data_IF_261861391834
#
_entry.id   IF_261861391834
#
_cell.length_a   1.000
_cell.length_b   1.000
_cell.length_c   1.000
_cell.angle_alpha   90.00
_cell.angle_beta   90.00
_cell.angle_gamma   90.00
#
_symmetry.space_group_name_H-M   'P 1'
#
loop_
_entity.id
_entity.type
_entity.pdbx_description
1 polymer ?
#
# COMPACT_ATOMS: atom_id res chain seq x y z
N UNK A 1 3.51 66.42 11.40
CA UNK A 1 3.41 66.14 12.51
C UNK A 1 3.14 64.26 12.19
N UNK A 2 3.65 63.29 11.41
CA UNK A 2 3.17 62.07 11.64
C UNK A 2 4.12 61.15 12.40
N UNK A 3 3.23 60.02 13.49
CA UNK A 3 4.04 59.06 13.44
C UNK A 3 4.00 58.03 12.41
N UNK A 4 4.94 57.45 12.21
CA UNK A 4 5.28 56.40 11.45
C UNK A 4 4.98 54.72 12.13
N UNK A 5 4.04 54.24 11.89
CA UNK A 5 4.27 52.55 12.62
C UNK A 5 4.51 51.92 11.94
N UNK A 6 5.98 51.06 12.24
CA UNK A 6 6.65 49.88 11.40
C UNK A 6 5.32 48.90 11.67
N UNK A 7 4.96 48.15 11.01
CA UNK A 7 4.33 46.92 11.00
C UNK A 7 5.22 45.74 11.37
N UNK A 8 5.70 45.41 12.68
CA UNK A 8 6.53 44.22 12.74
C UNK A 8 5.63 43.12 12.70
N UNK A 9 6.07 42.03 11.33
CA UNK A 9 5.51 41.05 11.02
C UNK A 9 5.88 40.43 12.38
N UNK A 10 4.57 39.89 12.85
CA UNK A 10 4.18 38.64 13.97
C UNK A 10 5.01 37.58 13.09
N UNK A 11 6.08 37.05 12.91
CA UNK A 11 6.35 35.53 12.73
C UNK A 11 6.21 34.51 13.67
N UNK A 12 4.96 34.40 13.96
CA UNK A 12 4.86 33.10 14.94
C UNK A 12 5.98 31.78 15.17
N UNK A 13 6.18 31.60 15.98
CA UNK A 13 7.22 30.41 16.75
C UNK A 13 6.59 29.32 15.60
N UNK A 14 5.52 29.49 15.33
CA UNK A 14 4.74 27.79 14.79
C UNK A 14 4.69 28.21 13.08
N UNK A 15 5.57 29.54 12.83
CA UNK A 15 5.80 29.63 10.67
C UNK A 15 6.72 29.07 10.78
N UNK A 16 7.74 29.79 12.05
CA UNK A 16 9.43 29.46 12.04
C UNK A 16 9.65 27.97 11.78
N UNK A 17 8.74 26.96 12.80
CA UNK A 17 8.70 25.85 12.80
C UNK A 17 8.24 25.02 11.79
N UNK A 18 7.06 25.23 11.07
CA UNK A 18 6.54 24.63 9.87
C UNK A 18 7.69 25.11 8.82
N UNK A 19 8.55 26.25 8.48
CA UNK A 19 9.46 26.57 7.35
C UNK A 19 10.61 25.77 7.40
N UNK A 20 11.21 25.64 8.77
CA UNK A 20 12.06 24.55 9.87
C UNK A 20 11.66 22.96 8.71
N UNK A 21 10.59 22.75 9.05
CA UNK A 21 9.88 21.41 8.84
C UNK A 21 10.07 21.16 7.11
N UNK A 22 9.61 21.73 6.31
CA UNK A 22 9.75 22.19 5.31
C UNK A 22 11.29 22.39 4.36
N UNK A 23 11.82 22.97 5.02
CA UNK A 23 13.80 23.19 4.61
C UNK A 23 14.07 21.72 4.99
N UNK A 24 14.29 20.82 6.22
CA UNK A 24 14.26 19.66 6.13
C UNK A 24 14.06 18.71 5.61
N UNK A 25 12.34 18.54 5.21
CA UNK A 25 12.44 17.91 3.94
C UNK A 25 12.54 17.43 3.03
N UNK A 26 12.98 19.22 2.50
CA UNK A 26 13.31 19.49 0.82
C UNK A 26 14.94 19.07 1.17
N UNK A 27 15.71 19.31 1.88
CA UNK A 27 17.21 18.70 1.97
C UNK A 27 17.10 17.46 2.45
N UNK A 28 16.16 16.69 2.62
CA UNK A 28 16.47 15.14 2.96
C UNK A 28 16.15 14.48 1.88
N UNK A 29 14.70 14.70 1.05
CA UNK A 29 14.58 14.02 -0.49
C UNK A 29 15.69 14.26 -1.63
N UNK A 30 16.07 16.04 -1.49
CA UNK A 30 17.63 16.01 -2.42
C UNK A 30 18.73 14.96 -2.04
N UNK A 31 19.35 14.77 -0.73
CA UNK A 31 20.34 13.92 -0.69
C UNK A 31 19.70 12.46 -0.58
N UNK A 32 18.80 12.05 -0.17
CA UNK A 32 18.28 10.22 -0.68
C UNK A 32 18.20 10.39 -2.21
N UNK A 33 17.77 10.80 -3.00
CA UNK A 33 17.85 11.35 -4.75
C UNK A 33 19.14 11.05 -5.01
N UNK A 34 20.32 11.63 -4.84
CA UNK A 34 21.64 11.71 -5.25
C UNK A 34 22.64 10.73 -4.50
N UNK A 35 22.11 10.49 -3.24
CA UNK A 35 23.29 9.44 -2.82
C UNK A 35 22.64 8.02 -3.18
N UNK A 36 21.55 7.49 -3.37
CA UNK A 36 20.66 6.66 -3.68
C UNK A 36 21.68 5.94 -5.75
N UNK A 37 20.96 6.94 -6.14
CA UNK A 37 21.17 7.39 -7.85
C UNK A 37 22.61 7.01 -8.17
N UNK A 38 23.82 7.27 -7.07
CA UNK A 38 24.95 7.52 -7.30
C UNK A 38 25.67 5.75 -7.24
N UNK A 39 24.74 4.91 -6.68
CA UNK A 39 25.06 3.28 -6.41
C UNK A 39 25.13 2.89 -7.39
N UNK A 40 23.82 3.39 -8.13
CA UNK A 40 23.41 2.17 -9.58
C UNK A 40 22.60 0.95 -8.92
N UNK A 41 21.64 1.10 -8.13
CA UNK A 41 21.29 -0.13 -7.27
C UNK A 41 19.37 0.58 -7.32
N UNK A 42 18.52 -0.05 -8.14
CA UNK A 42 17.79 0.08 -8.32
C UNK A 42 16.51 -0.07 -6.60
N UNK A 43 16.07 0.95 -6.26
CA UNK A 43 15.34 0.69 -5.10
C UNK A 43 13.96 -0.05 -5.21
N UNK A 44 13.93 -1.49 -4.76
CA UNK A 44 12.52 -2.07 -5.05
C UNK A 44 11.48 -1.99 -4.64
N UNK A 45 10.60 -1.67 -5.49
CA UNK A 45 9.40 -1.60 -5.46
C UNK A 45 8.76 -2.94 -4.64
N UNK A 46 8.35 -2.81 -3.63
CA UNK A 46 7.67 -3.58 -2.54
C UNK A 46 6.38 -3.57 -2.44
N UNK A 47 5.33 -4.44 -2.74
CA UNK A 47 3.93 -3.88 -2.13
C UNK A 47 4.01 -4.91 -0.92
N UNK A 48 2.54 -4.37 -0.21
CA UNK A 48 1.97 -5.11 0.77
C UNK A 48 0.75 -4.86 0.37
N UNK A 49 0.17 -5.78 -0.04
CA UNK A 49 -1.67 -5.68 -0.26
C UNK A 49 -1.94 -6.74 0.83
N UNK A 50 -3.08 -5.67 1.48
CA UNK A 50 -4.21 -6.19 2.29
C UNK A 50 -5.53 -6.30 2.10
N UNK A 51 -5.77 -7.61 1.59
CA UNK A 51 -7.28 -8.51 1.25
C UNK A 51 -8.21 -8.19 2.61
N UNK A 52 -9.30 -7.56 2.21
CA UNK A 52 -10.78 -7.74 2.79
C UNK A 52 -10.19 -7.09 4.16
N UNK A 53 -11.28 -7.49 5.43
CA UNK A 53 -11.26 -6.97 6.20
C UNK A 53 -9.76 -7.50 7.41
N UNK A 54 -9.94 -8.86 7.32
CA UNK A 54 -8.64 -9.04 7.91
C UNK A 54 -6.96 -8.71 7.88
N UNK A 55 -7.05 -8.89 5.81
CA UNK A 55 -5.97 -8.25 5.58
C UNK A 55 -5.62 -6.91 5.95
N UNK A 56 -6.71 -5.89 5.67
CA UNK A 56 -6.92 -4.70 6.61
C UNK A 56 -6.31 -4.66 7.68
N UNK A 57 -6.94 -5.67 8.33
CA UNK A 57 -6.53 -5.00 10.12
C UNK A 57 -4.64 -5.78 10.00
N UNK A 58 -4.46 -6.11 9.21
CA UNK A 58 -2.97 -6.65 9.04
C UNK A 58 -2.15 -5.81 8.54
N UNK A 59 -2.73 -4.61 7.83
CA UNK A 59 -2.12 -3.33 7.13
C UNK A 59 -2.30 -2.52 8.31
N UNK A 60 -2.89 -2.07 9.15
CA UNK A 60 -3.18 -1.23 10.45
C UNK A 60 -2.10 -1.65 11.27
N UNK A 61 -1.56 -2.96 11.43
CA UNK A 61 -0.82 -3.18 12.52
C UNK A 61 0.87 -2.68 12.00
N UNK A 62 1.33 -3.76 10.42
CA UNK A 62 2.22 -3.22 10.09
C UNK A 62 2.84 -1.41 9.93
N UNK A 63 1.94 -0.70 9.53
CA UNK A 63 1.60 0.37 9.53
C UNK A 63 1.80 1.05 11.04
N UNK A 64 1.14 0.39 11.89
CA UNK A 64 1.76 0.76 13.34
C UNK A 64 2.96 0.71 13.81
N UNK A 65 3.44 -0.40 13.08
CA UNK A 65 4.55 -0.79 13.65
C UNK A 65 6.15 0.29 12.50
N UNK A 66 5.94 1.05 11.96
CA UNK A 66 6.35 1.58 11.09
C UNK A 66 7.49 0.84 10.03
N UNK A 67 6.63 -0.06 9.41
CA UNK A 67 7.86 -0.56 8.60
C UNK A 67 7.95 0.42 6.99
N UNK A 68 9.40 0.66 7.22
CA UNK A 68 9.56 1.66 5.56
C UNK A 68 9.76 0.70 4.55
N UNK A 69 9.80 1.53 3.43
CA UNK A 69 10.58 0.56 2.15
C UNK A 69 9.49 -0.02 1.64
N UNK A 70 7.93 -0.18 1.94
CA UNK A 70 7.12 -0.89 0.99
C UNK A 70 5.53 0.03 1.29
N UNK A 71 5.24 -0.19 -0.41
CA UNK A 71 3.46 0.71 -0.36
C UNK A 71 2.60 -0.32 0.22
N UNK A 72 2.29 0.14 0.94
CA UNK A 72 0.87 -0.67 1.65
C UNK A 72 -0.38 -0.14 0.54
N UNK A 73 -0.80 -1.48 0.05
CA UNK A 73 -2.31 -1.02 -0.44
C UNK A 73 -3.37 -2.07 0.34
N UNK A 74 -4.56 -1.17 0.22
CA UNK A 74 -5.47 -1.85 0.89
C UNK A 74 -6.75 -2.27 0.19
N UNK A 75 -7.25 -3.23 -0.25
CA UNK A 75 -8.48 -3.66 -1.23
C UNK A 75 -9.35 -4.25 -0.25
N UNK A 76 -11.04 -3.82 -0.45
CA UNK A 76 -11.85 -4.43 0.41
C UNK A 76 -13.22 -4.15 -0.66
N UNK A 77 -14.07 -4.64 -0.64
CA UNK A 77 -15.38 -4.57 -1.09
C UNK A 77 -16.45 -3.48 0.22
N UNK A 78 -16.04 -3.32 1.47
CA UNK A 78 -16.41 -2.42 2.58
C UNK A 78 -15.80 -0.93 2.34
N UNK A 79 -16.79 -0.25 2.26
CA UNK A 79 -16.36 1.10 2.11
C UNK A 79 -15.29 1.34 3.61
N UNK A 80 -16.75 1.58 4.40
CA UNK A 80 -16.54 1.48 6.54
C UNK A 80 -15.53 1.48 6.53
N UNK A 81 -14.94 0.06 6.48
CA UNK A 81 -13.87 -0.42 6.87
C UNK A 81 -12.45 -0.09 6.25
N UNK A 82 -12.92 0.26 4.79
CA UNK A 82 -11.63 0.85 3.83
C UNK A 82 -11.41 1.96 4.19
N UNK A 83 -12.44 2.99 4.59
CA UNK A 83 -11.98 3.88 4.93
C UNK A 83 -11.17 4.49 6.29
N UNK A 84 -11.52 3.68 7.03
CA UNK A 84 -10.16 3.26 8.88
C UNK A 84 -9.23 2.34 8.57
N UNK A 85 -8.78 2.37 7.27
CA UNK A 85 -8.17 0.93 7.01
C UNK A 85 -6.58 2.61 7.07
N UNK A 86 -5.42 1.82 7.75
CA UNK A 86 -4.18 2.90 7.41
C UNK A 86 -3.30 2.36 6.19
N UNK A 87 -3.38 2.71 5.30
CA UNK A 87 -2.79 2.35 3.95
C UNK A 87 -2.31 3.54 2.90
N UNK A 88 -1.63 3.49 2.43
CA UNK A 88 -1.02 4.31 1.84
C UNK A 88 -1.53 4.65 0.22
N UNK A 89 -2.54 2.99 -0.24
CA UNK A 89 -3.18 3.53 -1.25
C UNK A 89 -4.55 2.70 -0.63
N UNK A 90 -5.69 3.07 -1.43
CA UNK A 90 -6.97 1.97 -1.00
C UNK A 90 -8.00 1.64 -2.60
N UNK A 91 -8.21 0.73 -2.66
CA UNK A 91 -8.78 0.61 -3.68
C UNK A 91 -10.41 0.02 -3.10
N UNK A 92 -11.46 0.20 -3.23
CA UNK A 92 -13.12 -0.32 -3.13
C UNK A 92 -13.48 -0.70 -4.52
N UNK A 93 -13.29 -2.38 -4.45
CA UNK A 93 -13.78 -3.39 -5.70
C UNK A 93 -15.17 -3.67 -5.61
N UNK A 94 -16.11 -3.60 -6.52
CA UNK A 94 -17.40 -3.79 -6.54
C UNK A 94 -18.27 -2.74 -5.88
N UNK A 95 -17.89 -1.70 -6.42
CA UNK A 95 -18.76 -0.77 -5.50
C UNK A 95 -20.39 -0.79 -5.95
N UNK A 96 -20.73 -1.13 -7.18
CA UNK A 96 -21.68 -1.21 -8.14
C UNK A 96 -22.45 -2.59 -7.58
N UNK A 97 -21.67 -3.74 -7.41
CA UNK A 97 -22.47 -4.85 -6.72
C UNK A 97 -23.09 -4.85 -5.08
N UNK A 98 -22.05 -4.28 -4.40
CA UNK A 98 -21.88 -4.71 -2.94
C UNK A 98 -22.30 -3.08 -2.45
N UNK A 99 -22.96 -1.98 -3.28
CA UNK A 99 -22.89 -1.02 -2.95
C UNK A 99 -21.82 -0.34 -1.70
N UNK A 100 -20.31 -0.84 -1.55
CA UNK A 100 -19.90 -0.52 -0.47
C UNK A 100 -20.06 -1.25 1.09
N UNK A 101 -20.91 -2.15 0.87
CA UNK A 101 -21.34 -2.78 2.19
C UNK A 101 -20.80 -4.10 2.91
N UNK A 102 -19.86 -4.98 1.63
CA UNK A 102 -19.24 -6.13 2.19
C UNK A 102 -19.58 -6.79 1.20
N UNK A 103 -18.69 -8.19 1.35
CA UNK A 103 -19.37 -9.23 0.37
C UNK A 103 -20.13 -9.91 1.16
N UNK A 104 -20.32 -9.95 2.85
CA UNK A 104 -21.53 -10.58 3.10
C UNK A 104 -21.13 -11.87 3.35
N UNK A 105 -19.95 -12.03 4.16
CA UNK A 105 -19.17 -12.69 4.01
C UNK A 105 -19.38 -14.47 2.90
N UNK A 106 -20.23 -14.04 1.67
CA UNK A 106 -19.83 -14.73 0.62
C UNK A 106 -18.60 -14.92 -0.21
N UNK A 107 -17.69 -15.51 -0.32
CA UNK A 107 -15.90 -15.43 -1.36
C UNK A 107 -16.57 -15.51 -2.66
N UNK A 108 -18.11 -15.72 -3.09
CA UNK A 108 -18.60 -15.41 -4.62
C UNK A 108 -18.85 -13.87 -5.12
N UNK A 109 -19.42 -13.20 -4.13
CA UNK A 109 -19.35 -11.61 -4.16
C UNK A 109 -18.36 -11.35 -4.24
N UNK A 110 -17.15 -11.78 -3.16
CA UNK A 110 -16.10 -10.99 -3.03
C UNK A 110 -14.97 -11.21 -4.54
N UNK A 111 -15.41 -12.57 -5.19
CA UNK A 111 -14.55 -12.47 -6.29
C UNK A 111 -15.03 -11.75 -7.34
N UNK A 112 -16.16 -11.69 -7.60
CA UNK A 112 -16.94 -10.74 -8.84
C UNK A 112 -16.67 -9.30 -8.83
N UNK A 113 -16.68 -8.86 -7.25
CA UNK A 113 -15.87 -7.43 -6.89
C UNK A 113 -14.91 -6.97 -7.42
N UNK A 114 -14.03 -8.60 -7.45
CA UNK A 114 -12.53 -8.23 -7.58
C UNK A 114 -12.22 -8.48 -8.99
N UNK A 115 -13.15 -8.95 -9.97
CA UNK A 115 -13.27 -9.33 -11.37
C UNK A 115 -13.76 -7.78 -11.79
N UNK A 116 -14.27 -7.32 -11.24
CA UNK A 116 -15.05 -5.81 -11.85
C UNK A 116 -13.86 -4.85 -11.36
N UNK A 117 -12.80 -5.26 -10.68
CA UNK A 117 -11.71 -4.26 -10.35
C UNK A 117 -10.32 -4.61 -11.07
N UNK A 118 -10.61 -5.34 -11.71
CA UNK A 118 -9.39 -6.30 -12.31
C UNK A 118 -8.29 -5.57 -12.86
N UNK A 119 -8.89 -4.35 -13.34
CA UNK A 119 -7.46 -3.43 -14.56
C UNK A 119 -6.92 -2.47 -13.40
N UNK A 120 -7.92 -2.11 -12.20
CA UNK A 120 -7.12 -1.54 -11.30
C UNK A 120 -6.03 -1.83 -10.13
N UNK A 121 -6.82 -3.11 -10.06
CA UNK A 121 -5.97 -4.04 -9.81
C UNK A 121 -4.05 -4.73 -10.09
N UNK A 122 -4.41 -5.11 -11.27
CA UNK A 122 -2.86 -5.01 -12.31
C UNK A 122 -2.78 -3.84 -12.46
N UNK A 123 -3.24 -2.53 -12.59
CA UNK A 123 -1.93 -1.25 -12.48
C UNK A 123 -1.44 -1.13 -11.36
N UNK A 124 -1.94 -1.34 -10.16
CA UNK A 124 -1.32 -1.72 -8.96
C UNK A 124 -0.23 -2.47 -8.76
N UNK A 125 -0.03 -3.74 -9.43
CA UNK A 125 0.71 -4.47 -8.75
C UNK A 125 1.49 -4.58 -9.88
N UNK A 126 1.62 -4.10 -11.02
CA UNK A 126 2.39 -4.10 -12.22
C UNK A 126 3.88 -2.96 -12.00
N UNK A 127 4.78 -3.59 -12.50
CA UNK A 127 6.29 -3.11 -12.03
C UNK A 127 6.38 -3.04 -10.33
N UNK A 128 6.01 -3.85 -9.67
CA UNK A 128 6.10 -4.24 -8.70
C UNK A 128 7.40 -5.24 -8.69
N UNK A 129 8.56 -5.47 -7.49
CA UNK A 129 9.36 -6.39 -7.51
C UNK A 129 9.14 -7.53 -6.75
N UNK A 130 8.61 -7.34 -5.55
CA UNK A 130 7.98 -7.75 -4.32
C UNK A 130 6.53 -7.41 -4.48
N UNK A 131 5.21 -8.57 -4.27
CA UNK A 131 3.78 -8.19 -3.32
C UNK A 131 3.81 -9.40 -2.62
N UNK A 132 3.47 -8.77 -1.58
CA UNK A 132 3.16 -9.67 -0.02
C UNK A 132 1.37 -9.66 -0.25
N UNK A 133 0.99 -10.76 -0.03
CA UNK A 133 -0.46 -10.43 -0.30
C UNK A 133 -1.12 -11.25 1.30
N UNK A 134 -1.75 -10.12 2.13
CA UNK A 134 -2.32 -10.75 3.27
C UNK A 134 -4.17 -10.62 3.62
N UNK A 135 -4.39 -11.80 3.67
CA UNK A 135 -5.98 -11.92 3.85
C UNK A 135 -6.30 -13.32 4.48
N UNK A 136 -7.30 -13.06 5.07
CA UNK A 136 -8.05 -14.08 6.11
C UNK A 136 -9.10 -14.58 5.05
N UNK A 137 -9.32 -15.77 4.78
CA UNK A 137 -9.46 -17.14 4.03
C UNK A 137 -10.84 -17.48 4.60
N UNK A 138 -11.66 -17.16 5.63
CA UNK A 138 -12.82 -17.39 6.08
C UNK A 138 -13.72 -16.48 5.94
N UNK A 139 -13.70 -15.57 5.50
CA UNK A 139 -14.31 -14.26 4.96
C UNK A 139 -14.65 -14.39 3.42
N UNK A 140 -15.34 -13.52 2.73
CA UNK A 140 -16.21 -13.22 1.68
C UNK A 140 -15.15 -12.10 0.85
N UNK A 141 -14.98 -11.40 1.04
CA UNK A 141 -14.21 -10.08 0.60
C UNK A 141 -12.77 -10.61 0.29
N UNK A 142 -11.75 -10.84 1.73
CA UNK A 142 -10.58 -11.19 1.41
C UNK A 142 -10.52 -12.77 0.21
N UNK A 143 -11.32 -13.42 1.00
CA UNK A 143 -10.83 -14.90 0.14
C UNK A 143 -11.22 -15.06 -1.49
N UNK A 144 -12.34 -14.01 -1.62
CA UNK A 144 -12.64 -13.48 -3.28
C UNK A 144 -11.36 -12.52 -4.13
N UNK A 145 -11.13 -11.77 -3.02
CA UNK A 145 -9.86 -11.06 -3.78
C UNK A 145 -8.62 -11.04 -3.76
N UNK A 146 -8.23 -11.90 -2.68
CA UNK A 146 -6.56 -12.59 -2.83
C UNK A 146 -6.52 -13.44 -4.00
N UNK A 147 -7.26 -14.54 -4.42
CA UNK A 147 -6.40 -15.11 -5.85
C UNK A 147 -6.46 -13.68 -6.97
N UNK A 148 -7.50 -13.26 -7.10
CA UNK A 148 -7.43 -12.00 -8.07
C UNK A 148 -6.20 -11.32 -7.88
N UNK A 149 -5.59 -10.99 -7.23
CA UNK A 149 -4.48 -10.20 -7.02
C UNK A 149 -2.96 -10.84 -7.17
N UNK A 150 -3.03 -12.41 -6.60
CA UNK A 150 -2.05 -13.59 -7.41
C UNK A 150 -2.37 -13.48 -8.60
N UNK A 151 -3.40 -13.70 -9.21
CA UNK A 151 -3.32 -14.10 -10.81
C UNK A 151 -2.77 -12.75 -11.81
N UNK A 152 -3.18 -11.53 -11.31
CA UNK A 152 -2.62 -10.37 -12.07
C UNK A 152 -0.99 -9.81 -11.73
N UNK A 153 -0.73 -10.44 -10.34
CA UNK A 153 0.82 -10.52 -10.15
C UNK A 153 1.77 -11.16 -10.72
N UNK A 154 1.11 -12.49 -11.13
CA UNK A 154 1.26 -13.52 -11.97
C UNK A 154 1.46 -13.05 -13.71
N UNK A 155 0.29 -12.23 -13.65
CA UNK A 155 0.26 -12.07 -15.44
C UNK A 155 1.14 -10.84 -15.60
N UNK A 156 1.97 -9.37 -14.40
CA UNK A 156 2.33 -8.81 -14.87
C UNK A 156 3.99 -9.15 -14.74
N UNK A 157 4.64 -10.50 -14.88
CA UNK A 157 5.47 -10.71 -14.39
C UNK A 157 6.15 -11.65 -13.00
N UNK A 158 5.77 -12.12 -12.32
CA UNK A 158 5.86 -12.54 -11.08
C UNK A 158 6.48 -14.20 -11.40
N UNK A 159 7.72 -14.37 -11.18
CA UNK A 159 8.38 -15.61 -11.34
C UNK A 159 7.56 -16.18 -10.59
N UNK A 160 7.65 -16.17 -9.19
CA UNK A 160 6.70 -17.25 -8.06
C UNK A 160 5.53 -16.10 -7.73
N UNK A 161 4.09 -17.60 -7.60
CA UNK A 161 3.10 -16.89 -6.69
C UNK A 161 3.24 -17.94 -5.79
N UNK A 162 2.65 -17.69 -4.52
CA UNK A 162 2.48 -18.86 -3.62
C UNK A 162 3.31 -18.93 -2.71
N UNK A 163 2.41 -19.15 -1.15
CA UNK A 163 3.27 -19.48 0.11
C UNK A 163 4.24 -20.81 0.18
N UNK A 164 3.37 -21.66 0.02
CA UNK A 164 4.23 -23.37 -0.46
C UNK A 164 5.58 -23.56 -1.38
N UNK A 165 5.33 -22.81 -2.57
CA UNK A 165 6.41 -22.67 -3.18
C UNK A 165 8.15 -22.13 -2.46
N UNK A 166 7.70 -21.09 -1.97
CA UNK A 166 8.41 -19.96 -1.48
C UNK A 166 8.94 -21.23 -0.20
N UNK A 167 8.25 -21.65 0.90
CA UNK A 167 8.59 -22.83 1.84
C UNK A 167 9.22 -23.87 1.59
N UNK A 168 9.01 -24.48 0.17
CA UNK A 168 9.50 -25.83 -0.28
C UNK A 168 11.19 -25.42 -0.62
N UNK A 169 11.12 -23.89 -1.75
CA UNK A 169 12.66 -23.77 -1.82
C UNK A 169 13.55 -23.51 -0.79
N UNK A 170 12.95 -22.57 0.44
CA UNK A 170 14.00 -22.37 1.32
C UNK A 170 14.13 -23.31 2.18
N UNK A 171 13.62 -24.39 2.51
CA UNK A 171 13.62 -26.09 3.02
C UNK A 171 14.93 -26.41 1.99
N UNK A 172 15.25 -26.31 0.71
CA UNK A 172 15.87 -27.23 -0.21
C UNK A 172 17.22 -26.25 -0.05
N UNK A 173 17.01 -24.66 1.10
CA UNK A 173 18.61 -24.12 0.58
C UNK A 173 18.74 -22.98 0.05
N UNK A 174 17.34 -22.58 -0.70
CA UNK A 174 17.33 -21.59 -1.96
C UNK A 174 17.39 -20.24 -0.91
N UNK A 175 18.86 -19.25 -1.44
CA UNK A 175 18.62 -18.40 -0.80
C UNK A 175 19.14 -17.31 -2.00
N UNK A 176 18.88 -17.66 -3.00
CA UNK A 176 18.63 -17.05 -4.63
C UNK A 176 17.16 -15.70 -4.39
N UNK A 177 17.41 -14.62 -3.85
CA UNK A 177 16.94 -14.00 -3.73
C UNK A 177 17.55 -12.91 -4.89
N UNK A 178 16.97 -12.62 -5.81
CA UNK A 178 17.50 -11.23 -6.94
C UNK A 178 16.13 -10.83 -7.14
#
# INVERSE_FOLDING_TARGET
MEPSTSGTENNTLADMVNEMAKEAKRGATTLMDEEVGSLGVPNPRILIVGCGGSGNNTLNRITHLGVEGAVTVAINTDKQHLDHTRALQKLLVGRHITRGLGAGGDPSTGRRCAEAGREMIRRIVTGADLVFIASGLGGGSGTGICPIVAEEAKAAGADHVGLDDYVAKIKEGWTDVD
#
